data_IF_920213000578
#
_entry.id   IF_920213000578
#
_cell.length_a   1.000
_cell.length_b   1.000
_cell.length_c   1.000
_cell.angle_alpha   90.00
_cell.angle_beta   90.00
_cell.angle_gamma   90.00
#
_symmetry.space_group_name_H-M   'P 1'
#
loop_
_entity.id
_entity.type
_entity.pdbx_description
1 polymer ?
#
# COMPACT_ATOMS: atom_id res chain seq x y z
N UNK A 1 -14.48 15.38 -6.53
CA UNK A 1 -15.52 14.49 -5.15
C UNK A 1 -15.15 14.41 -4.31
N UNK A 2 -15.33 14.57 -3.05
CA UNK A 2 -15.62 15.14 -1.93
C UNK A 2 -15.05 13.86 -1.11
N UNK A 3 -13.89 13.54 -0.74
CA UNK A 3 -13.50 12.41 0.17
C UNK A 3 -14.38 12.79 1.84
N UNK A 4 -14.65 11.42 1.94
CA UNK A 4 -15.60 10.94 3.18
C UNK A 4 -14.91 10.27 4.39
N UNK A 5 -14.85 10.52 5.36
CA UNK A 5 -14.37 9.80 6.71
C UNK A 5 -13.87 8.31 6.51
N UNK A 6 -15.00 8.00 6.25
CA UNK A 6 -14.94 6.66 5.31
C UNK A 6 -13.92 5.77 4.36
N UNK A 7 -14.09 7.02 3.64
CA UNK A 7 -12.89 6.45 2.99
C UNK A 7 -11.24 7.00 3.35
N UNK A 8 -11.26 7.90 3.90
CA UNK A 8 -9.60 7.89 4.57
C UNK A 8 -9.30 7.27 5.55
N UNK A 9 -10.38 6.33 6.27
CA UNK A 9 -10.14 5.40 6.95
C UNK A 9 -10.02 3.90 6.23
N UNK A 10 -10.95 3.77 5.42
CA UNK A 10 -10.38 2.73 4.39
C UNK A 10 -8.77 3.16 4.08
N UNK A 11 -8.28 4.10 3.38
CA UNK A 11 -7.05 4.18 3.16
C UNK A 11 -6.35 3.91 3.95
N UNK A 12 -6.50 4.40 5.27
CA UNK A 12 -5.67 4.36 6.27
C UNK A 12 -5.38 2.77 7.26
N UNK A 13 -6.09 1.65 6.60
CA UNK A 13 -6.47 0.42 6.97
C UNK A 13 -5.37 -0.17 5.52
N UNK A 14 -6.13 -0.33 4.87
CA UNK A 14 -5.08 0.06 3.47
C UNK A 14 -3.77 -0.29 3.35
N UNK A 15 -3.56 0.76 3.60
CA UNK A 15 -2.27 1.29 3.68
C UNK A 15 -1.39 0.47 5.14
N UNK A 16 -1.67 0.51 6.05
CA UNK A 16 -1.37 0.32 7.14
C UNK A 16 -1.05 -1.67 6.68
N UNK A 17 -1.92 -2.31 6.49
CA UNK A 17 -1.73 -3.78 5.74
C UNK A 17 -0.77 -3.79 4.69
N UNK A 18 -1.01 -3.04 3.61
CA UNK A 18 -0.04 -3.17 2.70
C UNK A 18 1.44 -2.78 3.21
N UNK A 19 1.89 -2.27 4.23
CA UNK A 19 2.72 -1.99 5.05
C UNK A 19 3.61 -3.64 5.85
N UNK A 20 2.19 -3.84 6.29
CA UNK A 20 2.43 -5.16 6.92
C UNK A 20 3.06 -6.56 5.69
N UNK A 21 2.03 -6.25 5.07
CA UNK A 21 2.56 -7.55 4.19
C UNK A 21 3.75 -6.90 3.63
N UNK A 22 4.48 -5.75 2.90
CA UNK A 22 5.47 -5.83 2.55
C UNK A 22 6.56 -6.29 3.44
N UNK A 23 6.88 -6.18 4.77
CA UNK A 23 7.49 -6.02 5.36
C UNK A 23 7.62 -7.80 5.58
N UNK A 24 6.37 -8.97 5.63
CA UNK A 24 6.28 -9.80 5.56
C UNK A 24 6.84 -10.67 4.78
N UNK A 25 6.39 -10.19 3.26
CA UNK A 25 6.50 -11.24 1.99
C UNK A 25 6.97 -10.29 1.23
N UNK A 26 7.47 -9.20 0.76
CA UNK A 26 8.05 -8.66 0.04
C UNK A 26 9.33 -8.39 0.41
N UNK A 27 9.59 -7.90 1.20
CA UNK A 27 11.31 -7.57 1.78
C UNK A 27 12.35 -8.77 1.80
N UNK A 28 11.45 -9.47 2.03
CA UNK A 28 12.46 -11.08 2.08
C UNK A 28 12.63 -11.66 0.35
N UNK A 29 11.74 -11.21 -0.39
CA UNK A 29 12.04 -11.41 -1.70
C UNK A 29 12.96 -10.74 -2.55
N UNK A 30 12.99 -9.17 -1.76
CA UNK A 30 13.94 -8.05 -2.21
C UNK A 30 15.47 -8.32 -2.04
N UNK A 31 15.65 -8.70 -0.60
CA UNK A 31 16.87 -9.18 -0.46
C UNK A 31 17.17 -10.75 -0.86
N UNK A 32 15.98 -11.22 -1.80
CA UNK A 32 16.48 -12.65 -2.40
C UNK A 32 16.82 -11.94 -3.80
N UNK A 33 16.49 -11.17 -4.32
CA UNK A 33 16.58 -10.33 -5.63
C UNK A 33 18.22 -9.63 -5.72
N UNK A 34 18.29 -8.93 -4.18
CA UNK A 34 19.56 -8.17 -4.02
C UNK A 34 20.92 -9.00 -4.16
N UNK A 35 20.72 -10.46 -2.99
CA UNK A 35 21.61 -11.42 -3.14
C UNK A 35 21.51 -12.38 -4.70
N UNK A 36 21.02 -12.00 -6.00
CA UNK A 36 21.00 -13.00 -6.67
C UNK A 36 20.37 -14.00 -7.33
N UNK A 37 19.23 -14.23 -6.17
CA UNK A 37 18.89 -15.44 -6.33
C UNK A 37 17.60 -16.02 -7.08
N UNK A 38 17.02 -14.82 -7.18
CA UNK A 38 15.42 -14.56 -7.86
C UNK A 38 15.88 -13.80 -9.21
N UNK A 39 14.85 -13.00 -10.13
CA UNK A 39 14.59 -12.00 -10.79
C UNK A 39 13.60 -10.82 -10.09
N UNK A 40 13.97 -9.55 -10.75
CA UNK A 40 13.48 -8.62 -10.35
C UNK A 40 11.79 -8.51 -10.26
N UNK A 41 11.34 -9.28 -11.43
CA UNK A 41 9.92 -9.37 -11.91
C UNK A 41 9.03 -10.55 -10.26
N UNK A 42 9.88 -11.16 -10.04
CA UNK A 42 9.19 -11.96 -9.13
C UNK A 42 8.90 -10.97 -7.87
N UNK A 43 9.71 -10.20 -7.45
CA UNK A 43 9.74 -8.96 -6.46
C UNK A 43 8.81 -8.08 -6.47
N UNK A 44 8.69 -8.04 -7.76
CA UNK A 44 7.64 -6.78 -8.17
C UNK A 44 6.32 -7.11 -8.60
N UNK A 45 6.01 -8.68 -8.64
CA UNK A 45 4.98 -9.23 -8.51
C UNK A 45 4.42 -9.26 -7.42
N UNK A 46 5.26 -9.63 -6.45
CA UNK A 46 4.47 -9.95 -5.21
C UNK A 46 3.87 -8.34 -4.39
N UNK A 47 4.64 -7.50 -5.11
CA UNK A 47 4.38 -5.89 -4.58
C UNK A 47 2.91 -5.77 -5.14
N UNK A 48 2.74 -5.85 -6.30
CA UNK A 48 1.19 -6.09 -7.18
C UNK A 48 0.83 -6.80 -6.54
N UNK A 49 1.32 -7.74 -6.13
CA UNK A 49 -0.02 -8.04 -5.62
C UNK A 49 -0.54 -8.64 -4.55
N UNK A 50 0.00 -7.78 -3.47
CA UNK A 50 -0.16 -7.26 -2.13
C UNK A 50 -1.05 -5.84 -2.38
N UNK A 51 -0.73 -5.28 -3.48
CA UNK A 51 -1.70 -3.68 -3.87
C UNK A 51 -3.18 -4.45 -3.98
N UNK A 52 -3.17 -5.40 -4.76
CA UNK A 52 -4.57 -6.21 -5.38
C UNK A 52 -4.86 -6.41 -4.40
N UNK A 53 -4.12 -6.87 -3.02
CA UNK A 53 -4.71 -7.68 -2.15
C UNK A 53 -6.00 -6.31 -0.85
N UNK A 54 -5.45 -5.24 -1.10
CA UNK A 54 -5.78 -4.86 -0.19
C UNK A 54 -5.85 -3.25 -1.06
N UNK A 55 -6.71 -2.94 -1.71
CA UNK A 55 -7.44 -2.19 -2.81
C UNK A 55 -7.40 -0.48 -1.72
N UNK A 56 -7.02 0.65 -2.33
CA UNK A 56 -7.24 1.96 -2.10
C UNK A 56 -8.59 2.38 -2.27
N UNK A 57 -9.74 2.92 -1.67
CA UNK A 57 -10.96 2.89 -2.35
C UNK A 57 -10.46 3.59 -3.52
N UNK A 58 -11.74 3.30 -4.17
CA UNK A 58 -11.55 3.88 -5.88
C UNK A 58 -12.66 5.32 -5.63
N UNK A 59 -11.94 6.36 -6.78
CA UNK A 59 -12.66 7.57 -6.92
C UNK A 59 -12.20 8.22 -6.36
N UNK A 60 -10.67 8.50 -5.63
CA UNK A 60 -10.07 9.23 -4.67
C UNK A 60 -8.65 9.11 -5.21
N UNK A 61 -7.92 10.07 -5.50
CA UNK A 61 -6.59 10.11 -5.84
C UNK A 61 -5.61 9.73 -4.07
N UNK A 62 -4.35 8.96 -3.85
CA UNK A 62 -3.89 9.39 -2.91
C UNK A 62 -3.79 10.26 -2.60
N UNK A 63 -3.28 11.16 -3.13
CA UNK A 63 -2.74 12.91 -2.68
C UNK A 63 -3.71 13.33 -2.36
N UNK A 64 -4.92 13.43 -2.59
CA UNK A 64 -6.32 13.62 -1.87
C UNK A 64 -6.42 13.24 -0.36
N UNK A 65 -6.07 11.78 -0.20
CA UNK A 65 -6.92 10.97 0.63
C UNK A 65 -6.02 11.18 1.96
N UNK A 66 -4.58 11.17 1.44
CA UNK A 66 -3.25 11.98 2.61
C UNK A 66 -3.67 13.59 2.96
N UNK A 67 -3.87 14.35 2.24
CA UNK A 67 -4.36 15.47 2.52
C UNK A 67 -5.14 15.40 3.26
N UNK A 68 -6.32 15.07 2.75
CA UNK A 68 -7.85 14.64 4.26
C UNK A 68 -6.99 14.56 5.34
N UNK A 69 -6.33 13.11 5.22
CA UNK A 69 -5.80 12.36 6.84
C UNK A 69 -4.82 13.96 7.68
N UNK A 70 -4.04 14.78 6.82
CA UNK A 70 -3.16 15.70 7.74
C UNK A 70 -4.08 16.87 7.98
N UNK A 71 -5.18 17.10 7.39
CA UNK A 71 -6.14 18.27 7.84
C UNK A 71 -7.37 17.80 8.64
N UNK A 72 -7.42 16.62 9.17
CA UNK A 72 -8.75 16.17 9.90
C UNK A 72 -7.96 15.41 11.05
N UNK A 73 -6.02 15.23 11.13
CA UNK A 73 -5.35 14.46 12.19
C UNK A 73 -5.60 13.19 12.14
N UNK A 74 -6.14 12.58 11.06
CA UNK A 74 -5.91 10.91 11.00
C UNK A 74 -4.62 10.43 10.97
N UNK A 75 -4.38 9.49 11.42
CA UNK A 75 -3.01 8.41 11.70
C UNK A 75 -2.75 7.70 11.20
#
# INVERSE_FOLDING_TARGET
>A
MAITKQNACDYITAKSQRRFAYKKEADPLMASYIAEEIEKSVWLNKKTEIKNRFPYPSGCSTSDLEQYCIDNNFG
#
